data_IF_989234695993
#
_entry.id   IF_989234695993
#
_cell.length_a   1.000
_cell.length_b   1.000
_cell.length_c   1.000
_cell.angle_alpha   90.00
_cell.angle_beta   90.00
_cell.angle_gamma   90.00
#
_symmetry.space_group_name_H-M   'P 1'
#
loop_
_entity.id
_entity.type
_entity.pdbx_description
1 polymer ?
#
# COMPACT_ATOMS: atom_id res chain seq x y z
N UNK A 1 -5.64 3.23 -22.18
CA UNK A 1 -5.80 1.82 -22.77
C UNK A 1 -6.86 1.17 -21.28
N UNK A 2 -7.79 0.35 -21.18
CA UNK A 2 -8.78 0.28 -20.02
C UNK A 2 -8.20 -1.21 -19.80
N UNK A 3 -7.75 -1.26 -18.81
CA UNK A 3 -7.52 -2.74 -17.95
C UNK A 3 -8.38 -3.19 -17.49
N UNK A 4 -10.07 -2.60 -17.41
CA UNK A 4 -10.76 -3.50 -16.69
C UNK A 4 -10.55 -3.62 -15.18
N UNK A 5 -11.38 -4.43 -14.45
CA UNK A 5 -11.51 -5.20 -12.94
C UNK A 5 -10.18 -5.54 -12.75
N UNK A 6 -9.70 -5.36 -11.58
CA UNK A 6 -8.77 -6.36 -11.00
C UNK A 6 -8.87 -7.09 -9.95
N UNK A 7 -7.80 -7.69 -9.19
CA UNK A 7 -7.88 -8.82 -8.01
C UNK A 7 -6.39 -8.98 -7.81
N UNK A 8 -5.72 -8.75 -6.86
CA UNK A 8 -4.41 -8.67 -6.23
C UNK A 8 -4.62 -9.22 -4.59
N UNK A 9 -3.62 -10.21 -4.62
CA UNK A 9 -3.34 -10.93 -3.23
C UNK A 9 -1.87 -10.64 -2.91
N UNK A 10 -1.51 -10.07 -1.68
CA UNK A 10 0.40 -10.21 -1.09
C UNK A 10 0.14 -10.35 0.27
N UNK A 11 0.93 -11.20 0.58
CA UNK A 11 0.88 -11.30 2.30
C UNK A 11 2.63 -11.50 2.39
N UNK A 12 2.35 -11.28 3.86
CA UNK A 12 3.81 -11.27 4.45
C UNK A 12 3.75 -12.09 5.35
N UNK A 13 4.15 -13.07 5.82
CA UNK A 13 4.64 -13.92 7.12
C UNK A 13 3.36 -15.26 7.19
N UNK A 14 3.08 -15.05 8.64
CA UNK A 14 1.35 -16.06 8.35
C UNK A 14 0.11 -15.27 9.47
N UNK A 15 -0.64 -15.01 9.29
CA UNK A 15 -2.05 -14.01 9.93
C UNK A 15 -2.58 -15.27 10.73
N UNK A 16 -2.75 -14.51 11.86
CA UNK A 16 -3.04 -15.85 13.19
C UNK A 16 -5.09 -15.60 12.31
N UNK A 17 -5.51 -16.91 12.64
CA UNK A 17 -7.04 -16.43 12.60
C UNK A 17 -7.99 -16.26 12.97
N UNK A 18 -9.16 -15.51 13.11
CA UNK A 18 -10.22 -14.41 13.54
C UNK A 18 -11.12 -15.67 14.34
N UNK A 19 -11.28 -16.27 15.13
CA UNK A 19 -12.10 -17.00 15.53
C UNK A 19 -12.88 -16.96 16.72
N UNK A 20 -12.38 -15.74 17.36
CA UNK A 20 -12.86 -15.24 18.76
C UNK A 20 -14.14 -14.16 18.68
N UNK A 21 -14.88 -13.87 19.40
CA UNK A 21 -15.68 -12.96 19.87
C UNK A 21 -14.77 -11.86 20.20
N UNK A 22 -14.94 -10.23 19.60
CA UNK A 22 -14.57 -9.24 20.18
C UNK A 22 -14.56 -8.81 21.85
N UNK A 23 -13.47 -9.08 22.36
CA UNK A 23 -13.97 -8.05 24.10
C UNK A 23 -14.19 -7.11 24.39
N UNK A 24 -14.85 -6.37 25.10
CA UNK A 24 -14.86 -5.26 25.50
C UNK A 24 -13.77 -4.22 25.27
N UNK A 25 -12.45 -4.51 25.42
CA UNK A 25 -11.01 -3.35 24.81
C UNK A 25 -11.07 -3.51 23.58
N UNK A 26 -11.72 -4.69 23.07
CA UNK A 26 -11.07 -4.55 21.24
C UNK A 26 -12.43 -3.74 20.82
N UNK A 27 -13.37 -3.68 21.37
CA UNK A 27 -14.51 -2.73 20.43
C UNK A 27 -14.41 -1.56 20.61
N UNK A 28 -13.41 -0.96 22.64
CA UNK A 28 -13.26 0.03 22.76
C UNK A 28 -11.94 0.28 21.85
N UNK A 29 -11.05 -0.49 21.63
CA UNK A 29 -9.60 -0.21 20.90
C UNK A 29 -10.13 0.43 19.31
N UNK A 30 -11.03 -0.19 18.70
CA UNK A 30 -11.61 -0.34 17.73
C UNK A 30 -12.26 1.17 17.31
N UNK A 31 -13.57 1.20 18.26
CA UNK A 31 -13.93 2.73 18.23
C UNK A 31 -12.83 4.21 17.93
N UNK A 32 -11.84 3.75 19.13
CA UNK A 32 -10.94 5.21 18.91
C UNK A 32 -10.11 5.04 17.73
N UNK A 33 -10.19 4.18 17.47
CA UNK A 33 -9.19 3.78 16.12
C UNK A 33 -9.53 4.28 14.96
N UNK A 34 -10.74 4.09 15.06
CA UNK A 34 -11.72 4.52 13.92
C UNK A 34 -11.61 5.82 13.89
N UNK A 35 -11.86 6.59 15.36
CA UNK A 35 -11.68 8.00 15.79
C UNK A 35 -10.80 8.95 14.99
N UNK A 36 -9.52 7.99 15.44
CA UNK A 36 -8.14 8.88 15.21
C UNK A 36 -7.43 8.45 13.69
N UNK A 37 -8.52 7.97 12.92
CA UNK A 37 -8.56 7.29 11.52
C UNK A 37 -8.83 8.76 10.75
N UNK A 38 -10.47 8.98 10.93
CA UNK A 38 -11.26 9.60 10.82
C UNK A 38 -10.56 11.95 11.37
N UNK A 39 -10.10 11.57 12.35
CA UNK A 39 -8.97 13.11 12.46
C UNK A 39 -7.83 13.02 11.83
N UNK A 40 -7.52 11.82 11.31
CA UNK A 40 -6.19 11.91 10.56
C UNK A 40 -6.37 12.18 8.61
N UNK A 41 -7.17 11.55 8.45
CA UNK A 41 -7.83 11.93 7.07
C UNK A 41 -8.08 13.56 7.24
N UNK A 42 -8.39 14.34 8.12
CA UNK A 42 -8.05 15.95 7.79
C UNK A 42 -7.24 16.13 7.66
N UNK A 43 -6.11 15.44 8.07
CA UNK A 43 -4.66 15.92 7.87
C UNK A 43 -3.74 15.73 6.34
N UNK A 44 -4.86 14.80 5.74
CA UNK A 44 -3.94 14.44 4.66
C UNK A 44 -3.72 15.60 3.36
N UNK A 45 -4.07 16.65 3.37
CA UNK A 45 -3.67 17.89 2.39
C UNK A 45 -2.36 18.24 3.09
N UNK A 46 -2.57 18.07 4.75
CA UNK A 46 -1.47 19.28 5.22
C UNK A 46 -0.20 18.06 5.81
N UNK A 47 -0.42 17.07 6.02
CA UNK A 47 0.65 16.62 6.75
C UNK A 47 0.44 16.26 8.76
N UNK A 48 0.93 15.56 9.25
CA UNK A 48 0.60 15.89 10.42
C UNK A 48 2.33 15.66 11.30
N UNK A 49 2.78 16.13 12.34
CA UNK A 49 4.10 15.83 12.95
C UNK A 49 5.12 15.44 12.00
N UNK A 50 5.40 14.08 11.59
CA UNK A 50 6.40 13.48 11.37
C UNK A 50 5.54 13.31 9.72
N UNK A 51 4.55 12.51 9.65
CA UNK A 51 3.50 12.39 8.34
C UNK A 51 3.68 13.30 7.79
N UNK A 52 3.98 12.94 5.98
CA UNK A 52 3.96 14.00 5.26
C UNK A 52 2.51 13.68 5.10
N UNK A 53 2.10 14.91 3.80
CA UNK A 53 0.88 15.33 3.38
C UNK A 53 0.94 13.56 2.38
N UNK A 54 -0.48 13.21 2.68
CA UNK A 54 -0.64 11.73 1.55
C UNK A 54 -1.98 12.26 0.75
N UNK A 55 -2.24 13.45 0.51
CA UNK A 55 -3.14 13.80 -1.05
C UNK A 55 -2.93 15.15 -1.43
N UNK A 56 -2.04 15.05 -2.28
CA UNK A 56 -1.80 14.41 -2.75
C UNK A 56 -0.09 13.58 -2.00
N UNK A 57 0.11 12.34 -2.11
CA UNK A 57 1.76 11.91 -1.82
C UNK A 57 2.43 11.96 -2.70
N UNK A 58 3.48 12.77 -2.38
CA UNK A 58 4.85 13.08 -3.76
C UNK A 58 5.91 12.01 -2.89
N UNK A 59 6.52 11.85 -3.57
CA UNK A 59 7.59 11.22 -3.42
C UNK A 59 8.18 11.55 -5.13
N UNK A 60 9.97 12.23 -4.47
CA UNK A 60 10.82 12.32 -5.81
C UNK A 60 11.19 11.27 -6.30
N UNK A 61 12.07 10.08 -5.89
CA UNK A 61 12.00 9.16 -6.70
C UNK A 61 11.74 7.79 -5.19
N UNK A 62 11.44 6.47 -6.20
CA UNK A 62 11.35 5.13 -5.54
C UNK A 62 12.89 4.34 -5.41
N UNK A 63 12.62 3.28 -4.70
CA UNK A 63 13.76 2.48 -4.58
C UNK A 63 13.79 1.79 -6.18
N UNK A 64 14.74 1.26 -6.99
CA UNK A 64 14.59 0.62 -7.69
C UNK A 64 14.25 -0.74 -7.80
N UNK A 65 12.96 -1.12 -8.49
CA UNK A 65 12.46 -2.20 -8.33
C UNK A 65 13.28 -2.90 -9.82
N UNK A 66 13.62 -4.60 -9.31
CA UNK A 66 14.11 -5.62 -9.97
C UNK A 66 13.58 -6.80 -10.28
N UNK A 67 12.73 -6.83 -11.72
CA UNK A 67 12.63 -7.71 -11.94
C UNK A 67 13.33 -9.21 -12.71
N UNK A 68 13.59 -10.10 -12.44
CA UNK A 68 14.42 -11.41 -13.06
C UNK A 68 13.35 -12.45 -13.09
N UNK A 69 12.99 -12.70 -14.24
CA UNK A 69 12.24 -13.92 -14.87
C UNK A 69 12.38 -14.08 -16.15
N UNK A 70 13.54 -15.54 -16.08
CA UNK A 70 13.81 -16.32 -17.06
C UNK A 70 15.03 -15.77 -18.09
N UNK A 71 14.91 -15.02 -19.05
CA UNK A 71 15.89 -14.45 -20.03
C UNK A 71 15.33 -12.55 -19.82
N UNK A 72 14.66 -12.49 -19.07
CA UNK A 72 14.69 -11.03 -18.75
C UNK A 72 15.20 -10.90 -17.42
N UNK A 73 16.16 -9.79 -17.40
CA UNK A 73 16.30 -8.74 -16.50
C UNK A 73 15.85 -7.79 -16.77
N UNK A 74 15.14 -6.56 -15.63
CA UNK A 74 14.90 -5.27 -15.70
C UNK A 74 15.07 -4.46 -14.52
N UNK A 75 15.52 -3.66 -14.53
CA UNK A 75 15.34 -2.37 -13.28
C UNK A 75 14.33 -1.46 -13.92
N UNK A 76 13.39 -1.08 -12.86
CA UNK A 76 12.26 -0.34 -12.92
C UNK A 76 12.57 0.84 -11.94
N UNK A 77 12.92 2.12 -12.71
CA UNK A 77 12.95 3.35 -12.34
C UNK A 77 12.12 3.97 -11.82
N UNK A 78 11.11 4.75 -10.77
CA UNK A 78 10.30 5.39 -10.77
C UNK A 78 10.49 6.78 -10.26
N UNK A 79 9.77 7.55 -10.86
CA UNK A 79 10.84 9.11 -9.97
C UNK A 79 9.14 10.00 -10.06
N UNK A 80 8.91 10.96 -9.56
CA UNK A 80 7.57 12.35 -9.59
C UNK A 80 6.75 11.56 -9.30
N UNK A 81 6.56 10.57 -8.67
CA UNK A 81 5.46 9.83 -8.13
C UNK A 81 4.31 10.87 -7.40
N UNK A 82 3.14 10.98 -7.96
CA UNK A 82 2.13 11.42 -7.37
C UNK A 82 0.76 10.94 -7.31
N UNK A 83 0.49 10.54 -6.37
CA UNK A 83 -0.70 9.89 -5.87
C UNK A 83 -2.18 10.99 -4.85
N UNK A 84 -3.09 10.85 -5.58
CA UNK A 84 -3.93 11.88 -5.36
C UNK A 84 -5.48 11.15 -4.84
N UNK A 85 -6.40 11.17 -3.78
CA UNK A 85 -7.73 10.43 -4.00
C UNK A 85 -7.26 9.64 -1.87
N UNK A 86 -6.66 9.73 -1.46
CA UNK A 86 -6.46 8.52 -0.46
C UNK A 86 -7.22 9.36 0.85
N UNK A 87 -7.13 10.52 0.68
CA UNK A 87 -8.20 11.10 1.75
C UNK A 87 -9.88 10.58 1.23
N UNK A 88 -9.95 10.32 0.22
CA UNK A 88 -11.57 9.98 0.54
C UNK A 88 -11.97 8.49 0.56
N UNK A 89 -11.55 7.99 1.20
CA UNK A 89 -11.52 6.38 1.80
C UNK A 89 -12.70 6.71 2.57
N UNK A 90 -13.74 5.32 2.84
CA UNK A 90 -14.70 4.88 3.63
C UNK A 90 -14.17 3.79 4.28
N UNK A 91 -14.43 3.97 5.56
CA UNK A 91 -13.81 2.54 6.60
C UNK A 91 -15.14 1.52 6.73
N UNK A 92 -15.36 0.58 5.71
CA UNK A 92 -16.46 -0.21 5.69
C UNK A 92 -16.45 -1.02 6.65
N UNK A 93 -14.97 -1.66 7.45
CA UNK A 93 -14.79 -2.30 8.52
C UNK A 93 -13.59 -2.24 9.35
N UNK A 94 -13.18 -1.80 10.52
CA UNK A 94 -12.30 -1.88 11.14
C UNK A 94 -12.32 -2.68 12.57
N UNK A 95 -11.65 -3.74 12.66
CA UNK A 95 -11.12 -4.33 14.18
C UNK A 95 -9.85 -4.35 14.93
N UNK A 96 -10.10 -3.89 15.87
CA UNK A 96 -8.25 -4.30 16.61
C UNK A 96 -8.73 -5.06 17.60
N UNK A 97 -7.49 -6.52 17.50
CA UNK A 97 -7.99 -7.05 18.73
C UNK A 97 -6.91 -7.41 19.18
N UNK A 98 -6.99 -6.87 20.68
CA UNK A 98 -5.81 -6.30 21.55
C UNK A 98 -5.12 -7.69 22.18
N UNK A 99 -6.17 -8.85 22.07
CA UNK A 99 -5.23 -10.00 23.06
C UNK A 99 -4.33 -10.54 21.76
N UNK A 100 -4.26 -10.67 20.73
CA UNK A 100 -3.66 -11.11 19.73
C UNK A 100 -2.74 -10.09 18.69
N UNK A 101 -2.96 -8.52 19.23
CA UNK A 101 -1.96 -7.81 18.15
C UNK A 101 -2.38 -7.90 17.04
N UNK A 102 -3.82 -8.00 16.36
CA UNK A 102 -4.26 -8.08 15.03
C UNK A 102 -4.86 -7.01 14.74
N UNK A 103 -4.94 -6.70 13.67
CA UNK A 103 -5.66 -5.39 12.88
C UNK A 103 -6.45 -5.90 11.84
N UNK A 104 -8.12 -6.41 11.76
CA UNK A 104 -8.79 -6.37 10.70
C UNK A 104 -9.06 -4.83 10.10
N UNK A 105 -9.05 -4.74 9.03
CA UNK A 105 -9.30 -3.70 7.99
C UNK A 105 -9.96 -3.50 6.66
N UNK A 106 -11.17 -2.84 6.29
CA UNK A 106 -11.95 -3.31 4.96
C UNK A 106 -11.84 -1.71 5.29
N UNK A 107 -11.58 -1.06 3.59
CA UNK A 107 -11.00 0.30 3.70
C UNK A 107 -11.58 0.39 1.49
N UNK A 108 -12.81 1.05 1.08
CA UNK A 108 -13.28 1.64 -0.11
C UNK A 108 -12.62 3.00 -0.43
N UNK A 109 -11.90 3.06 -1.72
CA UNK A 109 -11.70 4.37 -2.14
C UNK A 109 -12.35 4.49 -3.49
N UNK A 110 -12.92 5.76 -3.30
CA UNK A 110 -13.78 5.53 -4.38
C UNK A 110 -12.70 6.13 -6.04
N UNK A 111 -11.82 6.57 -5.79
CA UNK A 111 -10.82 6.55 -7.15
C UNK A 111 -9.80 7.11 -6.52
N UNK A 112 -8.45 6.33 -6.95
CA UNK A 112 -7.32 6.74 -7.00
C UNK A 112 -6.12 7.37 -8.25
N UNK A 113 -5.92 7.99 -8.43
CA UNK A 113 -4.91 9.00 -9.44
C UNK A 113 -3.55 8.93 -9.28
N UNK A 114 -2.60 7.88 -10.21
CA UNK A 114 -1.73 7.78 -9.80
C UNK A 114 -0.30 8.39 -11.34
N UNK A 115 0.12 9.46 -10.41
CA UNK A 115 1.08 9.87 -11.76
C UNK A 115 2.52 9.39 -11.37
N UNK A 116 3.47 8.98 -12.64
CA UNK A 116 4.54 9.04 -11.87
C UNK A 116 5.39 8.62 -13.69
N UNK A 117 6.88 10.08 -13.51
CA UNK A 117 7.92 9.16 -14.50
C UNK A 117 8.56 7.41 -14.25
N UNK A 118 8.72 7.29 -15.83
CA UNK A 118 9.43 6.03 -15.57
C UNK A 118 10.41 5.77 -16.80
N UNK A 119 11.53 5.05 -15.46
CA UNK A 119 12.27 4.80 -17.03
C UNK A 119 12.75 3.28 -16.07
N UNK A 120 12.90 2.41 -17.45
CA UNK A 120 13.11 1.34 -17.58
C UNK A 120 14.43 0.40 -18.20
N UNK A 121 15.18 -0.11 -17.62
CA UNK A 121 16.51 -0.74 -18.10
C UNK A 121 16.12 -2.12 -18.10
N UNK A 122 16.09 -2.73 -19.62
CA UNK A 122 15.38 -4.48 -20.04
C UNK A 122 16.91 -4.90 -20.16
N UNK A 123 17.41 -6.24 -19.51
CA UNK A 123 18.21 -6.91 -20.73
C UNK A 123 17.38 -8.39 -21.11
N UNK A 124 17.54 -8.32 -22.29
CA UNK A 124 16.73 -9.75 -22.68
C UNK A 124 17.99 -10.56 -23.74
N UNK A 125 18.52 -11.48 -22.72
CA UNK A 125 19.44 -12.16 -23.01
C UNK A 125 20.81 -11.11 -23.16
N UNK A 126 21.01 -10.71 -24.44
CA UNK A 126 22.17 -10.29 -24.61
C UNK A 126 22.03 -8.69 -25.49
N UNK A 127 20.51 -8.64 -25.33
CA UNK A 127 20.04 -7.16 -25.74
C UNK A 127 19.72 -5.99 -25.05
N UNK A 128 20.11 -5.32 -24.80
CA UNK A 128 20.05 -4.11 -23.43
C UNK A 128 18.66 -3.04 -24.54
N UNK A 129 17.20 -2.85 -23.99
CA UNK A 129 16.48 -2.00 -24.18
C UNK A 129 16.53 -1.13 -23.07
N UNK A 130 16.11 0.16 -23.44
CA UNK A 130 15.84 1.08 -22.50
C UNK A 130 14.48 1.96 -22.88
N UNK A 131 13.44 1.91 -22.24
CA UNK A 131 11.69 2.99 -21.74
C UNK A 131 12.06 4.14 -21.16
N UNK A 132 11.56 4.26 -21.41
CA UNK A 132 10.84 6.37 -20.93
C UNK A 132 9.81 6.54 -21.17
N UNK A 133 8.84 6.72 -20.43
CA UNK A 133 7.76 7.38 -20.31
C UNK A 133 7.20 7.98 -19.29
N UNK A 134 6.09 8.32 -19.30
CA UNK A 134 4.81 8.76 -18.01
C UNK A 134 3.93 8.00 -18.14
N UNK A 135 3.45 7.23 -16.89
CA UNK A 135 2.30 6.86 -16.82
C UNK A 135 1.20 7.63 -15.69
N UNK A 136 -0.01 7.71 -16.27
CA UNK A 136 -1.37 8.46 -15.53
C UNK A 136 -1.98 7.28 -15.18
N UNK A 137 -2.27 6.50 -13.85
CA UNK A 137 -3.29 5.47 -13.45
C UNK A 137 -4.73 5.96 -12.44
N UNK A 138 -6.09 5.66 -13.27
CA UNK A 138 -6.73 5.66 -12.81
C UNK A 138 -7.63 4.70 -12.28
N UNK A 139 -7.75 4.43 -10.86
CA UNK A 139 -8.30 3.29 -10.58
C UNK A 139 -9.72 4.17 -9.98
N UNK A 140 -10.95 2.99 -10.19
CA UNK A 140 -11.93 3.42 -9.38
C UNK A 140 -12.72 2.46 -8.53
N UNK A 141 -13.60 2.56 -7.77
CA UNK A 141 -13.74 1.44 -6.78
C UNK A 141 -13.07 0.37 -5.92
N UNK A 142 -11.88 0.77 -5.33
CA UNK A 142 -10.72 0.21 -5.17
C UNK A 142 -11.17 -0.34 -3.70
N UNK A 143 -11.48 -1.42 -3.19
CA UNK A 143 -11.55 -1.77 -2.14
C UNK A 143 -10.09 -2.64 -1.60
N UNK A 144 -9.70 -2.47 -0.55
CA UNK A 144 -8.44 -3.34 0.69
C UNK A 144 -9.22 -4.21 1.62
N UNK A 145 -8.89 -5.24 1.45
CA UNK A 145 -9.38 -5.99 2.64
C UNK A 145 -7.72 -6.54 3.29
N UNK A 146 -6.94 -5.90 4.22
CA UNK A 146 -5.97 -6.33 5.01
C UNK A 146 -6.51 -6.76 6.38
N UNK A 147 -5.52 -7.77 6.90
CA UNK A 147 -5.39 -8.18 8.36
C UNK A 147 -3.65 -8.22 8.38
N UNK A 148 -3.60 -7.30 9.79
CA UNK A 148 -2.32 -7.05 9.63
C UNK A 148 -2.22 -7.57 11.39
N UNK A 149 -0.82 -8.66 11.23
CA UNK A 149 -0.36 -8.99 12.63
C UNK A 149 0.74 -8.33 13.13
N UNK A 150 1.04 -8.18 14.47
CA UNK A 150 2.00 -7.29 14.69
C UNK A 150 3.24 -7.90 16.48
N UNK A 151 3.93 -7.79 16.49
CA UNK A 151 4.90 -8.25 17.22
C UNK A 151 5.32 -7.21 18.15
N UNK A 152 5.69 -7.23 19.71
CA UNK A 152 6.29 -6.45 20.15
C UNK A 152 8.16 -6.46 20.17
N UNK A 153 8.27 -5.56 19.91
CA UNK A 153 10.14 -5.51 19.38
C UNK A 153 10.80 -4.27 20.47
N UNK A 154 12.31 -4.37 20.69
CA UNK A 154 12.74 -3.42 21.33
C UNK A 154 13.37 -2.45 20.56
N UNK A 155 13.58 -1.37 20.36
CA UNK A 155 14.13 0.19 19.55
C UNK A 155 14.61 0.60 20.38
N UNK A 156 15.67 1.26 20.19
CA UNK A 156 16.43 2.25 21.04
C UNK A 156 15.82 2.29 22.47
N UNK A 157 15.59 1.38 22.98
CA UNK A 157 15.31 0.84 24.55
C UNK A 157 13.48 1.08 24.83
N UNK A 158 12.88 1.25 23.61
CA UNK A 158 11.87 1.59 23.96
C UNK A 158 10.82 0.05 23.23
N UNK A 159 10.25 -0.36 23.81
CA UNK A 159 9.43 -1.15 23.55
C UNK A 159 8.02 -0.83 22.67
N UNK A 160 7.77 -1.08 21.40
CA UNK A 160 7.41 -0.39 19.79
C UNK A 160 6.59 -1.62 19.23
N UNK A 161 5.39 -1.42 18.72
CA UNK A 161 4.96 -2.49 17.94
C UNK A 161 5.68 -2.72 16.32
N UNK A 162 5.38 -3.83 15.56
CA UNK A 162 6.03 -4.03 14.63
C UNK A 162 4.94 -5.19 14.17
N UNK A 163 4.70 -4.62 12.45
CA UNK A 163 3.74 -5.37 11.86
C UNK A 163 5.01 -6.49 11.36
N UNK A 164 4.73 -7.71 11.27
CA UNK A 164 5.31 -8.92 11.06
C UNK A 164 4.72 -9.57 10.39
N UNK A 165 3.18 -9.43 10.23
CA UNK A 165 2.47 -10.44 8.98
C UNK A 165 1.45 -9.58 8.61
N UNK A 166 0.80 -9.86 6.86
CA UNK A 166 -0.19 -9.02 6.70
C UNK A 166 -0.86 -10.45 5.69
N UNK A 167 -2.06 -9.81 5.16
CA UNK A 167 -2.39 -10.45 4.09
C UNK A 167 -3.47 -9.43 3.62
N UNK A 168 -3.06 -8.85 2.25
CA UNK A 168 -3.90 -8.10 1.70
C UNK A 168 -4.59 -8.72 0.61
N UNK A 169 -6.13 -8.20 0.46
CA UNK A 169 -6.37 -8.13 -1.10
C UNK A 169 -7.02 -6.51 -1.27
N UNK A 170 -6.49 -6.98 -2.58
CA UNK A 170 -6.98 -5.42 -3.11
C UNK A 170 -7.84 -5.83 -4.35
N UNK A 171 -9.15 -5.20 -4.58
CA UNK A 171 -10.03 -5.20 -5.75
C UNK A 171 -10.36 -4.15 -6.37
N UNK A 172 -10.32 -3.93 -7.57
CA UNK A 172 -11.15 -2.72 -8.03
C UNK A 172 -11.88 -2.92 -9.28
N UNK A 173 -12.80 -1.96 -9.10
CA UNK A 173 -13.92 -2.01 -10.47
C UNK A 173 -13.55 -1.92 -12.08
N UNK A 174 -12.23 -0.98 -11.85
CA UNK A 174 -11.22 -0.43 -13.53
C UNK A 174 -10.19 -0.04 -12.58
N UNK A 175 -9.24 -0.14 -13.87
CA UNK A 175 -8.60 0.28 -13.93
C UNK A 175 -7.84 0.90 -15.57
N UNK A 176 -7.62 1.95 -15.46
CA UNK A 176 -7.33 2.76 -16.68
C UNK A 176 -5.66 3.61 -16.33
N UNK A 177 -5.17 3.09 -17.62
CA UNK A 177 -3.47 3.74 -17.82
C UNK A 177 -3.93 4.16 -19.25
N UNK A 178 -2.80 4.96 -19.08
CA UNK A 178 -2.41 6.52 -20.24
C UNK A 178 -1.26 6.49 -19.76
N UNK A 179 -0.31 5.72 -21.06
CA UNK A 179 1.21 6.46 -21.70
C UNK A 179 1.17 7.06 -22.02
N UNK A 180 2.34 7.54 -22.10
CA UNK A 180 3.16 9.36 -22.69
C UNK A 180 3.95 9.00 -22.65
N UNK A 181 5.19 10.35 -23.44
CA UNK A 181 5.94 10.37 -23.88
C UNK A 181 7.16 9.34 -23.87
N UNK A 182 6.07 8.17 -24.28
CA UNK A 182 7.31 6.75 -24.52
C UNK A 182 8.29 6.77 -25.90
N UNK A 183 9.44 6.29 -25.22
CA UNK A 183 10.49 6.40 -25.98
C UNK A 183 10.07 5.05 -27.56
N UNK A 184 9.56 4.31 -27.20
CA UNK A 184 8.97 3.15 -27.98
C UNK A 184 7.74 2.73 -27.66
N UNK A 185 6.52 3.17 -28.75
CA UNK A 185 4.84 2.67 -28.55
C UNK A 185 5.08 1.33 -28.13
N UNK A 186 4.52 0.80 -27.03
CA UNK A 186 4.47 -0.53 -27.22
C UNK A 186 2.67 -0.91 -27.58
N UNK A 187 3.31 -1.88 -28.04
CA UNK A 187 0.99 -2.12 -28.99
C UNK A 187 0.46 -2.40 -27.53
N UNK A 188 -1.29 -2.47 -27.22
CA UNK A 188 -1.93 -2.62 -26.38
C UNK A 188 -1.91 -3.92 -26.28
N UNK A 189 -2.45 -4.83 -27.11
CA UNK A 189 -2.06 -6.45 -26.47
C UNK A 189 -0.61 -6.89 -25.38
N UNK A 190 0.14 -5.89 -25.89
CA UNK A 190 1.51 -6.37 -25.35
C UNK A 190 1.84 -5.91 -23.91
N UNK A 191 1.07 -4.40 -23.70
CA UNK A 191 0.93 -3.89 -22.07
C UNK A 191 0.10 -4.90 -21.47
N UNK A 192 -1.07 -5.13 -22.26
CA UNK A 192 -2.12 -5.95 -21.68
C UNK A 192 -1.93 -7.29 -20.70
N UNK A 193 -0.69 -7.72 -21.77
CA UNK A 193 0.22 -9.16 -21.44
C UNK A 193 1.42 -8.82 -20.30
N UNK A 194 1.92 -7.59 -20.60
CA UNK A 194 2.83 -7.34 -19.20
C UNK A 194 1.95 -7.13 -18.03
N UNK A 195 0.80 -6.15 -18.15
CA UNK A 195 -0.03 -6.31 -16.80
C UNK A 195 -0.31 -7.25 -16.24
N UNK A 196 -0.45 -8.37 -16.88
CA UNK A 196 -0.83 -10.17 -16.39
C UNK A 196 0.67 -10.30 -15.57
N UNK A 197 1.38 -10.23 -16.04
CA UNK A 197 2.74 -10.98 -15.81
C UNK A 197 3.24 -9.70 -14.33
N UNK A 198 3.08 -8.88 -14.50
CA UNK A 198 4.02 -8.02 -13.43
C UNK A 198 3.03 -7.76 -11.95
N UNK A 199 1.80 -7.60 -12.18
CA UNK A 199 0.91 -7.38 -11.50
C UNK A 199 0.90 -7.89 -10.40
N UNK A 200 1.64 -9.24 -9.99
CA UNK A 200 1.71 -10.02 -8.37
C UNK A 200 2.86 -9.30 -7.97
N UNK A 201 3.93 -9.23 -8.84
CA UNK A 201 4.72 -8.02 -8.44
C UNK A 201 4.98 -7.48 -7.54
N UNK A 202 3.86 -6.39 -8.43
CA UNK A 202 3.51 -4.71 -7.71
C UNK A 202 2.86 -4.69 -7.14
N UNK A 203 1.84 -5.93 -6.69
CA UNK A 203 0.74 -6.02 -5.57
C UNK A 203 1.95 -6.33 -3.97
N UNK A 204 3.21 -7.23 -4.42
CA UNK A 204 3.96 -7.84 -2.96
C UNK A 204 5.22 -6.02 -3.14
N UNK A 205 5.56 -5.66 -3.73
CA UNK A 205 6.49 -4.43 -3.79
C UNK A 205 5.45 -3.51 -2.87
N UNK A 206 4.06 -2.98 -3.40
CA UNK A 206 3.08 -1.93 -2.67
C UNK A 206 3.05 -2.58 -1.44
N UNK A 207 2.46 -4.12 -1.34
CA UNK A 207 2.43 -4.22 -0.32
C UNK A 207 3.82 -4.03 1.48
N UNK A 208 4.94 -3.95 0.63
CA UNK A 208 6.09 -4.61 1.20
C UNK A 208 6.55 -2.74 2.02
N UNK A 209 5.75 -2.08 1.01
CA UNK A 209 6.63 -0.47 0.95
C UNK A 209 5.18 0.51 2.11
N UNK A 210 3.72 -0.42 2.01
CA UNK A 210 2.63 -0.21 3.00
C UNK A 210 3.36 -0.48 4.39
N UNK A 211 3.96 -1.81 4.66
CA UNK A 211 4.10 -2.36 6.20
C UNK A 211 5.06 -1.68 6.52
N UNK A 212 6.74 -1.06 5.55
CA UNK A 212 7.11 -0.33 5.98
C UNK A 212 7.27 1.18 6.37
N UNK A 213 6.70 1.56 5.36
CA UNK A 213 5.74 2.85 6.00
C UNK A 213 4.50 2.89 6.98
N UNK A 214 3.84 1.64 7.48
CA UNK A 214 2.88 1.82 9.15
C UNK A 214 4.28 1.43 9.87
N UNK A 215 5.05 0.86 9.55
CA UNK A 215 6.20 0.09 10.83
C UNK A 215 6.89 1.49 10.92
N UNK A 216 7.19 2.05 10.22
CA UNK A 216 7.87 3.68 10.55
C UNK A 216 6.69 4.79 11.21
N UNK A 217 5.56 5.06 11.27
CA UNK A 217 4.79 5.59 11.60
C UNK A 217 4.52 5.29 12.97
N UNK A 218 4.83 3.71 13.08
CA UNK A 218 4.51 3.16 14.67
C UNK A 218 5.42 3.00 15.32
N UNK A 219 6.44 2.99 15.10
CA UNK A 219 7.92 3.05 15.80
C UNK A 219 8.14 4.27 16.58
N UNK A 220 7.21 5.32 15.93
CA UNK A 220 7.62 6.78 16.61
C UNK A 220 6.76 6.68 18.53
N UNK A 221 5.71 5.72 18.62
CA UNK A 221 5.25 5.72 19.71
C UNK A 221 5.56 4.12 20.71
N UNK A 222 5.70 4.03 21.86
CA UNK A 222 5.75 3.46 22.68
C UNK A 222 4.56 2.27 22.69
N UNK A 223 4.52 1.09 22.85
CA UNK A 223 3.32 0.09 23.33
C UNK A 223 2.47 0.22 23.99
N UNK A 224 3.24 1.48 24.99
CA UNK A 224 2.36 1.69 26.12
C UNK A 224 1.26 3.00 25.61
N UNK A 225 2.07 3.94 25.03
CA UNK A 225 1.31 5.01 24.54
C UNK A 225 0.16 4.75 23.94
N UNK A 226 0.45 3.61 22.73
CA UNK A 226 -0.54 3.13 21.53
C UNK A 226 -1.44 2.15 22.96
N UNK A 227 -1.71 1.58 23.64
CA UNK A 227 -2.57 1.13 24.16
C UNK A 227 -3.59 1.63 24.98
N UNK A 228 -2.40 2.81 25.79
CA UNK A 228 -3.35 3.54 26.92
C UNK A 228 -4.14 4.71 25.57
N UNK A 229 -3.76 5.43 24.28
CA UNK A 229 -4.65 5.62 23.07
C UNK A 229 -6.06 5.00 22.82
N UNK A 230 -6.00 3.31 22.77
CA UNK A 230 -6.90 2.44 22.49
C UNK A 230 -7.74 2.54 23.21
N UNK A 231 -7.10 2.58 24.59
CA UNK A 231 -8.17 1.95 25.77
C UNK A 231 -8.93 3.22 26.30
N UNK A 232 -8.50 4.86 26.17
CA UNK A 232 -8.74 5.73 26.57
C UNK A 232 -10.53 6.09 26.71
N UNK A 233 -11.37 6.68 27.85
CA UNK A 233 -12.26 6.58 28.16
C UNK A 233 -12.93 7.84 27.38
#
# INVERSE_FOLDING_TARGET
MDLGPFDLSASIGTVKELYQPLQPDDIKATENSIELMEWLRSKFSTGYGHMPPLDPLEKSSLEPIRVVQGVVDADVYLTNLRIDGAKDFDIDLAEIRMSIDTVNANITLPQININVDFYIDVILGVVPLKFTGHLESITTGLNVVGVFSSTETMMNGIMTFQVTDDKLQITADNLRIILSDLSIKPDEDNVRTWWEYLKEDIASVINTMLVQEINHAIMHYSTQQIRDFLLAP
#
